data_IF_313400744983
#
_entry.id   IF_313400744983
#
_cell.length_a   1.000
_cell.length_b   1.000
_cell.length_c   1.000
_cell.angle_alpha   90.00
_cell.angle_beta   90.00
_cell.angle_gamma   90.00
#
_symmetry.space_group_name_H-M   'P 1'
#
loop_
_entity.id
_entity.type
_entity.pdbx_description
1 polymer ?
#
# COMPACT_ATOMS: atom_id res chain seq x y z
N UNK A 1 -2.90 44.55 -12.24
CA UNK A 1 -2.05 44.04 -11.12
C UNK A 1 -3.06 43.97 -10.19
N UNK A 2 -4.42 43.74 -9.89
CA UNK A 2 -5.03 42.88 -9.07
C UNK A 2 -5.43 41.72 -9.50
N UNK A 3 -6.11 41.45 -10.92
CA UNK A 3 -6.09 40.58 -11.87
C UNK A 3 -5.24 39.70 -11.53
N UNK A 4 -4.11 39.74 -11.94
CA UNK A 4 -3.09 39.06 -11.91
C UNK A 4 -2.50 37.96 -11.05
N UNK A 5 -2.48 39.06 -9.81
CA UNK A 5 -2.56 38.79 -8.41
C UNK A 5 -3.32 37.44 -8.09
N UNK A 6 -4.38 37.19 -8.55
CA UNK A 6 -5.54 36.96 -8.24
C UNK A 6 -5.43 35.25 -9.15
N UNK A 7 -4.96 35.61 -10.23
CA UNK A 7 -4.36 34.50 -11.11
C UNK A 7 -3.38 33.46 -10.29
N UNK A 8 -2.50 34.55 -9.82
CA UNK A 8 -1.41 33.74 -9.39
C UNK A 8 -1.89 33.00 -7.93
N UNK A 9 -2.22 33.95 -7.36
CA UNK A 9 -2.73 33.32 -5.67
C UNK A 9 -3.69 32.00 -6.13
N UNK A 10 -4.71 31.90 -7.30
CA UNK A 10 -5.26 30.63 -7.53
C UNK A 10 -4.63 29.47 -8.09
N UNK A 11 -3.63 29.99 -9.32
CA UNK A 11 -2.82 28.73 -9.34
C UNK A 11 -1.89 28.21 -8.43
N UNK A 12 -1.56 28.79 -7.42
CA UNK A 12 -0.35 28.09 -6.37
C UNK A 12 -1.69 27.50 -5.84
N UNK A 13 -2.91 27.93 -5.01
CA UNK A 13 -3.76 27.28 -4.39
C UNK A 13 -4.22 25.63 -5.24
N UNK A 14 -4.14 25.78 -6.51
CA UNK A 14 -4.61 24.91 -7.26
C UNK A 14 -3.57 24.11 -7.31
N UNK A 15 -2.35 24.39 -7.37
CA UNK A 15 -0.92 23.26 -7.81
C UNK A 15 -1.08 22.84 -5.89
N UNK A 16 -0.82 23.56 -4.65
CA UNK A 16 -0.75 22.99 -3.52
C UNK A 16 -2.14 21.86 -2.98
N UNK A 17 -3.23 22.29 -3.94
CA UNK A 17 -4.37 21.28 -3.76
C UNK A 17 -4.12 19.84 -4.18
N UNK A 18 -3.80 20.15 -5.66
CA UNK A 18 -3.14 18.57 -6.42
C UNK A 18 -2.19 18.10 -5.86
N UNK A 19 -0.73 19.03 -5.35
CA UNK A 19 0.13 17.98 -4.72
C UNK A 19 -0.54 17.13 -3.80
N UNK A 20 -1.39 18.14 -2.69
CA UNK A 20 -1.77 17.47 -1.74
C UNK A 20 -2.54 16.09 -1.89
N UNK A 21 -3.45 16.15 -2.73
CA UNK A 21 -4.68 15.12 -3.44
C UNK A 21 -3.31 14.23 -3.77
N UNK A 22 -2.66 14.15 -4.25
CA UNK A 22 -1.58 13.24 -5.44
C UNK A 22 -1.09 12.45 -3.91
N UNK A 23 -0.71 13.04 -3.00
CA UNK A 23 0.28 12.54 -2.07
C UNK A 23 -0.51 11.80 -1.18
N UNK A 24 -1.79 12.23 -1.22
CA UNK A 24 -2.57 11.44 0.33
C UNK A 24 -3.68 10.56 -0.70
N UNK A 25 -4.04 10.58 -1.90
CA UNK A 25 -4.56 9.79 -2.54
C UNK A 25 -3.93 8.34 -3.69
N UNK A 26 -2.81 8.83 -3.93
CA UNK A 26 -1.76 8.37 -4.61
C UNK A 26 -0.92 7.39 -3.77
N UNK A 27 -1.54 5.91 -3.96
CA UNK A 27 -0.92 4.66 -3.23
C UNK A 27 0.61 4.54 -3.76
N UNK A 28 2.04 4.78 -2.94
CA UNK A 28 2.96 4.38 -3.41
C UNK A 28 3.48 3.24 -2.34
N UNK A 29 3.40 2.13 -2.81
CA UNK A 29 4.27 1.15 -2.12
C UNK A 29 5.79 0.45 -2.30
N UNK A 30 6.43 0.76 -1.00
CA UNK A 30 7.99 1.14 -0.87
C UNK A 30 8.06 -0.80 0.37
N UNK A 31 8.70 -1.86 -0.30
CA UNK A 31 9.11 -2.84 0.68
C UNK A 31 10.39 -3.25 -0.04
N UNK A 32 11.00 -4.21 0.99
CA UNK A 32 11.83 -5.33 0.49
C UNK A 32 10.71 -6.95 0.99
N UNK A 33 11.49 -7.47 -0.37
CA UNK A 33 11.42 -9.28 -0.52
C UNK A 33 11.83 -9.72 0.86
N UNK A 34 10.71 -10.14 2.44
CA UNK A 34 10.91 -10.39 3.65
C UNK A 34 10.41 -11.69 3.72
N UNK A 35 11.77 -12.96 3.79
CA UNK A 35 11.01 -14.14 4.18
C UNK A 35 10.21 -15.46 3.19
N UNK A 36 10.44 -16.51 3.25
CA UNK A 36 9.99 -17.11 1.97
C UNK A 36 8.59 -17.92 2.33
N UNK A 37 8.14 -17.75 1.17
CA UNK A 37 6.46 -18.65 1.16
C UNK A 37 6.43 -19.81 1.53
N UNK A 38 6.38 -20.30 2.48
CA UNK A 38 6.64 -22.24 3.15
C UNK A 38 5.38 -23.00 2.81
N UNK A 39 4.40 -21.93 2.66
CA UNK A 39 2.79 -23.22 1.74
C UNK A 39 1.89 -21.25 1.89
N UNK A 40 1.37 -22.28 0.52
CA UNK A 40 -0.15 -21.42 -0.03
C UNK A 40 -1.37 -22.93 -0.09
N UNK A 41 -2.15 -22.50 0.93
CA UNK A 41 -3.69 -23.70 0.40
C UNK A 41 -4.81 -23.23 0.59
N UNK A 42 -5.38 -23.06 -0.64
CA UNK A 42 -6.92 -23.15 -1.00
C UNK A 42 -7.53 -24.45 -0.07
N UNK A 43 -8.37 -23.12 1.24
CA UNK A 43 -8.95 -24.30 2.35
C UNK A 43 -10.58 -23.82 2.75
N UNK A 44 -11.71 -24.52 3.05
CA UNK A 44 -12.58 -23.72 3.49
C UNK A 44 -13.82 -25.02 3.15
N UNK A 45 -14.89 -24.84 3.73
CA UNK A 45 -15.70 -26.27 3.54
C UNK A 45 -17.22 -25.44 2.39
N UNK A 46 -17.59 -24.13 3.48
CA UNK A 46 -18.44 -23.43 2.44
C UNK A 46 -18.31 -22.51 1.67
N UNK A 47 -17.10 -21.51 2.17
CA UNK A 47 -16.44 -20.26 1.22
C UNK A 47 -14.68 -20.95 1.22
N UNK A 48 -13.87 -20.93 0.40
CA UNK A 48 -12.55 -21.19 0.00
C UNK A 48 -12.04 -19.81 0.36
N UNK A 49 -11.02 -20.00 1.03
CA UNK A 49 -10.05 -18.75 1.28
C UNK A 49 -8.46 -19.56 0.73
N UNK A 50 -7.60 -18.71 0.36
CA UNK A 50 -5.85 -18.55 0.30
C UNK A 50 -5.30 -18.40 1.78
N UNK A 51 -4.92 -19.49 2.10
CA UNK A 51 -4.15 -19.36 3.86
C UNK A 51 -3.12 -19.85 3.41
N UNK A 52 -1.80 -19.13 3.37
CA UNK A 52 -0.45 -18.65 3.64
C UNK A 52 0.37 -18.63 4.91
N UNK A 53 1.47 -19.54 4.42
CA UNK A 53 2.42 -18.99 5.62
C UNK A 53 3.92 -18.71 5.12
N UNK A 54 4.40 -17.35 5.50
CA UNK A 54 5.71 -16.79 5.33
C UNK A 54 6.63 -17.11 6.42
N UNK A 55 7.91 -17.54 6.32
CA UNK A 55 8.82 -18.03 7.23
C UNK A 55 9.79 -16.97 7.13
N UNK A 56 10.21 -16.40 8.31
CA UNK A 56 10.90 -15.33 8.39
C UNK A 56 12.33 -15.35 8.67
N UNK A 57 12.83 -16.48 8.59
CA UNK A 57 14.05 -16.53 8.24
C UNK A 57 14.71 -16.90 9.89
N UNK A 58 13.90 -17.36 11.01
CA UNK A 58 14.59 -17.82 12.34
C UNK A 58 14.27 -19.17 12.35
N UNK A 59 15.09 -20.44 11.52
CA UNK A 59 15.41 -21.67 11.93
C UNK A 59 13.65 -21.85 11.90
N UNK A 60 12.76 -21.57 11.27
CA UNK A 60 11.27 -22.14 11.04
C UNK A 60 10.74 -21.62 13.11
N UNK A 61 10.71 -20.93 13.16
CA UNK A 61 10.43 -20.37 14.45
C UNK A 61 9.64 -19.07 14.17
N UNK A 62 9.90 -18.46 13.28
CA UNK A 62 8.68 -16.98 13.01
C UNK A 62 7.98 -17.49 11.52
N UNK A 63 6.96 -17.83 12.04
CA UNK A 63 5.93 -17.89 10.53
C UNK A 63 4.63 -17.06 10.65
N UNK A 64 4.58 -16.17 9.42
CA UNK A 64 3.78 -15.39 9.81
C UNK A 64 2.39 -16.00 9.09
N UNK A 65 1.30 -16.03 9.31
CA UNK A 65 0.55 -16.74 8.62
C UNK A 65 -0.44 -15.44 8.16
N UNK A 66 -1.35 -15.58 7.38
CA UNK A 66 -2.22 -14.71 6.14
C UNK A 66 -3.09 -15.47 5.18
N UNK A 67 -4.24 -14.91 5.22
CA UNK A 67 -5.47 -15.55 4.62
C UNK A 67 -5.76 -14.54 3.55
N UNK A 68 -6.18 -14.49 2.30
CA UNK A 68 -6.81 -13.73 1.08
C UNK A 68 -8.27 -14.51 0.57
#
# INVERSE_FOLDING_TARGET
>A
MKKILFIILGSLLALYLLYFAFVTYVPYSEGTRAGELIKFSNKGVLFKTWEGEISQGISGAQIFQFSV
#
